data_IF_714881830286
#
_entry.id   IF_714881830286
#
_cell.length_a   1.000
_cell.length_b   1.000
_cell.length_c   1.000
_cell.angle_alpha   90.00
_cell.angle_beta   90.00
_cell.angle_gamma   90.00
#
_symmetry.space_group_name_H-M   'P 1'
#
loop_
_entity.id
_entity.type
_entity.pdbx_description
1 polymer ?
#
# COMPACT_ATOMS: atom_id res chain seq x y z
N UNK A 1 -7.98 5.57 -27.88
CA UNK A 1 -9.24 5.66 -27.12
C UNK A 1 -9.49 5.56 -25.96
N UNK A 2 -10.13 4.28 -25.69
CA UNK A 2 -9.84 3.56 -24.89
C UNK A 2 -8.74 3.56 -23.53
N UNK A 3 -7.86 2.93 -24.58
CA UNK A 3 -6.00 3.27 -23.97
C UNK A 3 -5.43 4.06 -23.43
N UNK A 4 -6.67 5.66 -24.11
CA UNK A 4 -5.81 6.70 -23.91
C UNK A 4 -6.52 7.15 -22.36
N UNK A 5 -7.81 6.98 -21.85
CA UNK A 5 -8.02 6.63 -20.65
C UNK A 5 -7.07 6.48 -19.69
N UNK A 6 -6.79 5.34 -19.77
CA UNK A 6 -5.72 4.52 -18.93
C UNK A 6 -4.41 5.00 -18.72
N UNK A 7 -3.90 5.15 -20.42
CA UNK A 7 -2.67 6.00 -19.82
C UNK A 7 -2.50 7.37 -19.07
N UNK A 8 -3.70 8.37 -19.08
CA UNK A 8 -4.30 9.21 -18.08
C UNK A 8 -4.35 8.64 -16.89
N UNK A 9 -5.23 7.95 -16.29
CA UNK A 9 -5.51 7.25 -15.08
C UNK A 9 -3.93 6.76 -14.28
N UNK A 10 -3.36 6.38 -15.17
CA UNK A 10 -1.95 5.78 -14.93
C UNK A 10 -1.06 7.02 -14.24
N UNK A 11 -1.15 8.34 -15.10
CA UNK A 11 -0.27 9.23 -14.79
C UNK A 11 -1.04 10.33 -13.78
N UNK A 12 -2.55 9.88 -13.54
CA UNK A 12 -2.74 10.94 -12.52
C UNK A 12 -2.24 11.43 -10.98
N UNK A 13 -2.21 12.52 -10.88
CA UNK A 13 -1.73 13.17 -9.57
C UNK A 13 -2.85 14.59 -9.20
N UNK A 14 -2.56 14.46 -7.55
CA UNK A 14 -3.76 14.90 -6.92
C UNK A 14 -3.96 16.54 -7.55
N UNK A 15 -3.11 17.67 -8.36
CA UNK A 15 -3.38 18.38 -9.31
C UNK A 15 -4.85 19.00 -9.50
N UNK A 16 -5.50 19.70 -9.80
CA UNK A 16 -6.72 20.21 -10.07
C UNK A 16 -6.62 20.13 -11.06
N UNK A 17 -5.55 20.71 -11.87
CA UNK A 17 -5.24 20.64 -13.57
C UNK A 17 -5.41 19.68 -14.11
N UNK A 18 -4.12 18.45 -13.60
CA UNK A 18 -4.60 17.19 -14.05
C UNK A 18 -6.06 16.25 -14.17
N UNK A 19 -6.53 16.21 -13.16
CA UNK A 19 -8.30 15.78 -12.43
C UNK A 19 -8.86 16.46 -12.92
N UNK A 20 -8.60 18.05 -13.67
CA UNK A 20 -9.95 18.37 -14.46
C UNK A 20 -9.67 18.03 -15.83
N UNK A 21 -8.53 18.40 -16.38
CA UNK A 21 -8.04 17.72 -17.57
C UNK A 21 -8.82 16.38 -18.45
N UNK A 22 -8.06 15.27 -17.54
CA UNK A 22 -8.99 14.19 -17.14
C UNK A 22 -9.65 14.12 -17.29
N UNK A 23 -10.86 14.24 -16.32
CA UNK A 23 -12.60 14.44 -15.68
C UNK A 23 -12.95 15.00 -17.27
N UNK A 24 -12.27 16.36 -17.72
CA UNK A 24 -12.76 16.97 -19.52
C UNK A 24 -12.85 15.91 -20.35
N UNK A 25 -11.47 15.56 -20.66
CA UNK A 25 -11.43 14.13 -21.90
C UNK A 25 -12.01 13.04 -21.46
N UNK A 26 -12.94 12.28 -20.32
CA UNK A 26 -13.71 11.28 -19.89
C UNK A 26 -15.30 11.79 -20.35
N UNK A 27 -15.64 13.01 -20.13
CA UNK A 27 -16.72 13.54 -20.64
C UNK A 27 -17.14 13.73 -22.56
N UNK A 28 -16.16 14.38 -23.04
CA UNK A 28 -16.26 14.45 -24.34
C UNK A 28 -16.07 13.48 -24.79
N UNK A 29 -15.20 12.12 -25.00
CA UNK A 29 -15.39 11.04 -24.84
C UNK A 29 -16.18 9.96 -25.00
N UNK A 30 -17.33 10.19 -23.54
CA UNK A 30 -18.20 9.82 -22.99
C UNK A 30 -19.25 10.58 -24.28
N UNK A 31 -19.72 12.21 -24.38
CA UNK A 31 -20.23 12.49 -25.11
C UNK A 31 -20.56 11.82 -26.60
N UNK A 32 -19.64 11.39 -27.27
CA UNK A 32 -19.30 10.94 -28.58
C UNK A 32 -19.36 9.45 -28.41
N UNK A 33 -19.42 8.50 -27.40
CA UNK A 33 -19.11 7.62 -27.33
C UNK A 33 -19.69 6.84 -26.04
N UNK A 34 -20.77 6.75 -26.14
CA UNK A 34 -21.43 6.39 -24.55
C UNK A 34 -21.91 4.92 -24.74
N UNK A 35 -21.17 4.16 -25.40
CA UNK A 35 -21.41 2.84 -25.21
C UNK A 35 -20.12 2.08 -24.17
N UNK A 36 -19.30 3.24 -23.87
CA UNK A 36 -17.99 2.77 -23.46
C UNK A 36 -18.48 3.50 -21.95
N UNK A 37 -18.99 4.02 -21.04
CA UNK A 37 -19.63 3.88 -19.74
C UNK A 37 -19.23 3.30 -18.76
N UNK A 38 -19.96 1.97 -19.02
CA UNK A 38 -19.32 1.09 -18.44
C UNK A 38 -17.80 0.79 -18.68
N UNK A 39 -16.91 0.77 -19.78
CA UNK A 39 -15.85 0.22 -19.71
C UNK A 39 -15.08 1.50 -18.65
N UNK A 40 -15.28 2.76 -18.96
CA UNK A 40 -14.37 4.37 -18.53
C UNK A 40 -14.60 3.68 -16.78
N UNK A 41 -15.85 2.62 -16.41
CA UNK A 41 -15.95 2.89 -14.91
C UNK A 41 -15.32 1.90 -14.45
N UNK A 42 -14.81 0.65 -15.38
CA UNK A 42 -14.42 -0.52 -14.91
C UNK A 42 -12.92 -0.30 -15.11
N UNK A 43 -12.38 0.56 -15.85
CA UNK A 43 -10.94 0.67 -15.82
C UNK A 43 -10.65 1.86 -14.14
N UNK A 44 -11.73 2.73 -14.28
CA UNK A 44 -11.22 3.53 -13.05
C UNK A 44 -11.27 2.80 -11.57
N UNK A 45 -11.90 1.84 -11.89
CA UNK A 45 -12.28 0.90 -10.87
C UNK A 45 -11.21 0.05 -10.30
N UNK A 46 -10.78 -0.54 -11.74
CA UNK A 46 -9.32 -1.40 -11.14
C UNK A 46 -8.40 -0.46 -11.41
N UNK A 47 -8.28 0.48 -11.84
CA UNK A 47 -6.76 1.78 -11.21
C UNK A 47 -6.93 2.14 -9.91
N UNK A 48 -7.87 2.85 -9.47
CA UNK A 48 -8.00 2.92 -7.88
C UNK A 48 -7.76 1.66 -6.76
N UNK A 49 -7.98 -0.11 -7.18
CA UNK A 49 -7.51 -0.84 -6.58
C UNK A 49 -5.98 -0.77 -6.36
N UNK A 50 -5.42 -0.87 -7.27
CA UNK A 50 -4.09 -0.86 -7.84
C UNK A 50 -2.92 0.62 -7.68
N UNK A 51 -3.53 1.58 -7.84
CA UNK A 51 -2.81 2.33 -7.45
C UNK A 51 -2.52 2.89 -6.45
N UNK A 52 -1.11 3.95 -6.21
CA UNK A 52 -0.97 4.53 -4.87
C UNK A 52 -1.69 6.08 -4.92
N UNK A 53 -2.14 6.18 -5.97
CA UNK A 53 -2.93 7.98 -6.25
C UNK A 53 -3.95 7.59 -5.78
N UNK A 54 -4.72 6.78 -4.89
CA UNK A 54 -6.47 6.71 -4.64
C UNK A 54 -7.17 7.90 -4.76
N UNK A 55 -6.55 8.57 -3.42
CA UNK A 55 -7.56 9.74 -3.66
C UNK A 55 -7.20 10.59 -4.51
N UNK A 56 -6.62 10.84 -5.59
CA UNK A 56 -6.61 11.66 -6.93
C UNK A 56 -7.79 11.19 -7.48
N UNK A 57 -7.59 9.50 -8.00
CA UNK A 57 -8.79 8.70 -8.18
C UNK A 57 -9.85 9.17 -7.82
N UNK A 58 -10.32 9.22 -6.69
CA UNK A 58 -11.69 9.71 -6.01
C UNK A 58 -11.78 10.93 -6.51
N UNK A 59 -11.36 11.97 -6.35
CA UNK A 59 -11.30 13.14 -6.63
C UNK A 59 -11.85 13.45 -8.35
N UNK A 60 -11.15 12.48 -8.93
CA UNK A 60 -11.39 12.38 -10.39
C UNK A 60 -13.00 11.87 -10.60
N UNK A 61 -13.61 10.69 -9.87
CA UNK A 61 -14.49 10.73 -9.93
C UNK A 61 -15.22 11.12 -9.49
N UNK A 62 -15.09 12.19 -8.53
CA UNK A 62 -16.31 13.53 -8.05
C UNK A 62 -16.38 14.31 -9.16
N UNK A 63 -15.26 14.55 -9.84
CA UNK A 63 -15.25 15.33 -10.79
C UNK A 63 -16.32 15.06 -11.80
N UNK A 64 -16.03 13.73 -12.31
CA UNK A 64 -16.68 13.37 -13.37
C UNK A 64 -18.49 12.79 -13.35
N UNK A 65 -18.29 12.48 -11.79
CA UNK A 65 -20.15 12.18 -11.34
C UNK A 65 -20.61 13.39 -12.08
N UNK A 66 -20.18 14.69 -10.99
CA UNK A 66 -21.16 15.81 -11.08
C UNK A 66 -20.82 16.51 -12.18
N UNK A 67 -19.72 16.78 -13.33
CA UNK A 67 -19.88 17.17 -14.31
C UNK A 67 -21.03 16.49 -15.38
N UNK A 68 -21.24 14.49 -15.13
CA UNK A 68 -21.81 14.30 -15.61
C UNK A 68 -23.44 14.61 -16.29
N UNK A 69 -23.10 14.38 -17.57
CA UNK A 69 -24.75 14.52 -18.44
C UNK A 69 -25.37 13.52 -18.58
N UNK A 70 -25.42 12.19 -18.19
CA UNK A 70 -25.83 11.08 -18.17
C UNK A 70 -26.23 10.44 -16.29
N UNK A 71 -27.28 10.52 -16.22
CA UNK A 71 -27.76 9.83 -15.14
C UNK A 71 -27.37 8.44 -14.87
N UNK A 72 -27.15 7.48 -15.91
CA UNK A 72 -26.54 6.47 -15.55
C UNK A 72 -25.37 6.04 -15.73
N UNK A 73 -24.46 6.87 -15.71
CA UNK A 73 -22.50 7.23 -15.26
C UNK A 73 -22.97 6.96 -14.11
N UNK A 74 -23.36 8.28 -13.45
CA UNK A 74 -23.72 8.35 -11.92
C UNK A 74 -23.79 7.29 -11.36
N UNK A 75 -25.10 6.54 -11.95
CA UNK A 75 -25.41 4.93 -11.00
C UNK A 75 -24.43 3.90 -11.10
N UNK A 76 -23.95 3.52 -12.49
CA UNK A 76 -22.64 2.84 -12.27
C UNK A 76 -21.48 3.59 -11.53
N UNK A 77 -21.09 4.21 -11.14
CA UNK A 77 -20.12 4.88 -10.27
C UNK A 77 -20.88 4.21 -9.04
N UNK A 78 -21.94 4.71 -8.73
CA UNK A 78 -22.60 4.30 -7.29
C UNK A 78 -21.98 2.98 -7.19
N UNK A 79 -22.28 1.84 -7.68
CA UNK A 79 -21.96 0.55 -7.19
C UNK A 79 -20.61 0.86 -7.19
N UNK A 80 -19.73 0.96 -7.63
CA UNK A 80 -18.13 0.75 -7.70
C UNK A 80 -17.65 1.23 -6.34
N UNK A 81 -18.40 2.59 -6.10
CA UNK A 81 -17.87 3.88 -5.10
C UNK A 81 -17.47 2.97 -3.57
N UNK A 82 -18.60 2.00 -2.92
CA UNK A 82 -18.57 1.32 -1.67
C UNK A 82 -17.04 0.83 -1.97
N UNK A 83 -16.31 -0.05 -2.82
CA UNK A 83 -15.47 -1.05 -2.72
C UNK A 83 -14.34 0.28 -3.35
N UNK A 84 -13.98 1.20 -3.99
CA UNK A 84 -13.37 2.33 -4.05
C UNK A 84 -12.74 3.15 -2.64
N UNK A 85 -13.80 3.41 -1.78
CA UNK A 85 -13.98 3.97 -0.46
C UNK A 85 -13.36 2.95 0.38
N UNK A 86 -13.45 1.90 0.31
CA UNK A 86 -12.64 0.84 1.40
C UNK A 86 -11.22 0.72 0.85
N UNK A 87 -11.07 0.58 -0.02
CA UNK A 87 -9.84 0.89 -0.33
C UNK A 87 -8.71 1.63 -0.45
N UNK A 88 -9.29 2.93 -0.26
CA UNK A 88 -8.81 4.21 -0.63
C UNK A 88 -8.57 4.57 1.25
N UNK A 89 -9.60 4.17 2.64
CA UNK A 89 -9.23 4.50 3.41
C UNK A 89 -8.19 3.42 4.46
N UNK A 90 -7.74 2.57 3.40
CA UNK A 90 -6.44 1.93 4.06
C UNK A 90 -5.35 2.75 4.00
N UNK A 91 -4.94 3.84 3.56
CA UNK A 91 -3.89 5.04 3.34
C UNK A 91 -4.01 6.05 4.84
N UNK A 92 -2.96 5.99 5.30
CA UNK A 92 -3.16 7.32 6.40
C UNK A 92 -3.50 8.24 5.71
N UNK A 93 -4.28 9.32 6.55
CA UNK A 93 -4.73 10.62 6.26
C UNK A 93 -6.11 10.90 5.07
N UNK A 94 -6.46 9.22 4.30
CA UNK A 94 -7.07 9.43 3.58
C UNK A 94 -8.68 9.61 3.62
N UNK A 95 -8.67 9.34 4.90
CA UNK A 95 -10.12 9.38 5.49
C UNK A 95 -10.81 10.76 5.63
N UNK A 96 -9.71 11.74 5.87
CA UNK A 96 -10.40 12.73 5.88
C UNK A 96 -10.47 13.64 4.76
N UNK A 97 -9.67 13.46 3.58
CA UNK A 97 -10.10 13.64 1.76
C UNK A 97 -11.15 12.76 1.96
N UNK A 98 -11.31 11.67 1.69
CA UNK A 98 -12.87 10.96 1.45
C UNK A 98 -14.29 11.34 2.00
N UNK A 99 -14.09 11.73 3.17
CA UNK A 99 -14.80 13.03 3.99
C UNK A 99 -15.11 14.17 3.18
N UNK A 100 -14.63 14.60 3.00
CA UNK A 100 -14.43 16.10 2.32
C UNK A 100 -15.42 15.79 0.65
N UNK A 101 -15.26 14.86 0.05
CA UNK A 101 -15.97 14.37 -0.78
C UNK A 101 -17.23 13.85 -0.58
N UNK A 102 -17.67 13.17 0.62
CA UNK A 102 -18.48 12.40 0.73
C UNK A 102 -19.43 13.95 1.13
N UNK A 103 -19.11 14.46 2.03
CA UNK A 103 -19.81 15.84 2.64
C UNK A 103 -20.26 17.11 1.19
N UNK A 104 -19.11 16.93 -0.34
CA UNK A 104 -20.05 17.33 -0.79
C UNK A 104 -20.67 17.37 -2.12
N UNK A 105 -21.01 15.38 -1.80
CA UNK A 105 -21.93 14.93 -2.61
C UNK A 105 -23.12 15.06 -1.79
N UNK A 106 -23.18 15.03 -0.23
CA UNK A 106 -24.48 15.52 0.78
C UNK A 106 -24.64 16.83 0.47
N UNK A 107 -23.95 17.99 0.34
CA UNK A 107 -24.23 19.46 0.38
C UNK A 107 -24.96 19.49 -1.16
N UNK A 108 -24.52 18.82 -2.21
CA UNK A 108 -25.11 19.12 -3.30
C UNK A 108 -26.59 18.17 -3.70
N UNK A 109 -26.26 17.29 -2.86
CA UNK A 109 -27.54 16.05 -3.24
C UNK A 109 -27.38 15.26 -4.44
N UNK A 110 -25.79 14.99 -4.58
CA UNK A 110 -25.49 13.59 -5.80
C UNK A 110 -26.02 12.74 -5.84
N UNK A 111 -25.97 12.24 -4.26
CA UNK A 111 -26.37 10.54 -3.61
C UNK A 111 -27.66 11.26 -2.38
N UNK A 112 -28.64 10.25 -2.64
CA UNK A 112 -29.60 10.18 -1.31
C UNK A 112 -28.44 10.09 -0.16
N UNK A 113 -28.83 10.55 0.96
CA UNK A 113 -28.42 11.25 2.36
C UNK A 113 -27.88 9.67 2.92
N UNK A 114 -29.05 8.32 2.74
CA UNK A 114 -29.23 7.10 3.37
C UNK A 114 -27.83 6.47 2.71
N UNK A 115 -27.60 6.68 1.41
CA UNK A 115 -26.27 6.03 1.03
C UNK A 115 -24.94 6.68 1.32
N UNK A 116 -24.84 8.13 1.15
CA UNK A 116 -23.51 9.00 1.73
C UNK A 116 -23.58 8.38 3.75
N UNK A 117 -24.55 7.70 4.17
CA UNK A 117 -24.44 7.30 5.60
C UNK A 117 -23.90 6.24 5.49
N UNK A 118 -24.10 5.59 4.45
CA UNK A 118 -23.85 3.60 4.63
C UNK A 118 -21.85 3.69 3.78
N UNK A 119 -21.85 4.90 3.59
CA UNK A 119 -20.39 4.78 2.88
C UNK A 119 -19.15 6.14 3.79
N UNK A 120 -20.20 6.58 4.90
CA UNK A 120 -19.37 7.11 6.17
C UNK A 120 -19.20 6.47 7.25
N UNK A 121 -20.28 5.33 7.13
CA UNK A 121 -19.64 4.00 8.27
C UNK A 121 -18.42 3.10 7.73
N UNK A 122 -18.12 3.14 6.38
CA UNK A 122 -16.90 2.25 5.84
C UNK A 122 -15.62 3.41 6.13
N UNK A 123 -15.62 4.68 6.53
CA UNK A 123 -14.77 5.11 6.68
C UNK A 123 -14.79 5.31 8.69
N UNK A 124 -15.94 4.93 9.25
CA UNK A 124 -15.53 5.17 10.65
C UNK A 124 -15.38 3.63 11.39
N UNK A 125 -15.66 2.91 10.21
CA UNK A 125 -15.06 1.01 10.47
C UNK A 125 -13.44 1.32 10.33
N UNK A 126 -13.04 2.07 9.29
CA UNK A 126 -11.58 2.40 8.69
C UNK A 126 -10.85 3.16 9.92
N UNK A 127 -11.08 3.98 10.51
CA UNK A 127 -10.50 4.69 11.68
C UNK A 127 -10.76 3.78 12.92
N UNK A 128 -11.79 3.46 13.14
CA UNK A 128 -11.98 2.27 14.36
C UNK A 128 -11.15 1.20 14.51
N UNK A 129 -10.58 0.86 13.42
CA UNK A 129 -8.97 -0.39 13.00
C UNK A 129 -7.91 0.29 13.35
N UNK A 130 -8.07 1.95 13.77
CA UNK A 130 -7.10 2.95 13.84
C UNK A 130 -5.53 2.44 12.42
N UNK A 131 -4.85 3.44 12.43
CA UNK A 131 -3.62 2.68 11.51
C UNK A 131 -3.45 1.64 12.59
N UNK A 132 -3.07 0.49 11.79
CA UNK A 132 -2.17 -0.51 12.62
C UNK A 132 -0.52 0.48 12.73
N UNK A 133 -0.60 1.29 13.51
CA UNK A 133 0.66 0.98 14.21
C UNK A 133 0.94 -0.36 14.29
N UNK A 134 2.03 -0.65 13.62
CA UNK A 134 2.87 -1.66 13.22
C UNK A 134 3.46 -2.09 14.41
N UNK A 135 2.46 -3.44 14.83
CA UNK A 135 2.54 -4.02 16.18
C UNK A 135 3.34 -5.03 15.88
N UNK A 136 3.17 -5.28 14.71
CA UNK A 136 4.32 -6.51 13.74
C UNK A 136 5.79 -5.90 13.51
N UNK A 137 5.90 -4.47 13.16
CA UNK A 137 7.07 -3.87 12.98
C UNK A 137 7.66 -3.80 14.85
N UNK A 138 7.04 -3.16 15.53
CA UNK A 138 7.31 -2.74 16.57
C UNK A 138 7.86 -4.48 17.61
N UNK A 139 6.92 -5.45 17.34
CA UNK A 139 7.39 -6.48 17.65
C UNK A 139 8.87 -6.99 17.14
N UNK A 140 8.57 -7.26 15.99
CA UNK A 140 10.03 -7.43 14.98
C UNK A 140 11.03 -6.48 15.34
N UNK A 141 11.27 -5.11 16.06
CA UNK A 141 12.10 -4.04 16.74
C UNK A 141 12.57 -4.75 18.06
N UNK A 142 11.39 -5.09 18.55
CA UNK A 142 11.42 -5.73 20.29
C UNK A 142 12.19 -7.00 20.23
N UNK A 143 11.88 -7.69 18.73
CA UNK A 143 12.39 -9.22 19.24
C UNK A 143 14.15 -9.49 18.75
N UNK A 144 14.08 -8.26 17.44
CA UNK A 144 15.72 -8.38 17.04
C UNK A 144 16.17 -7.43 18.07
N UNK A 145 16.05 -6.86 19.12
CA UNK A 145 16.75 -6.27 20.18
C UNK A 145 16.89 -7.51 21.21
N UNK A 146 15.75 -7.99 21.03
CA UNK A 146 16.24 -9.29 22.31
C UNK A 146 17.44 -10.34 21.63
N UNK A 147 17.13 -10.69 20.21
CA UNK A 147 18.28 -11.51 19.90
C UNK A 147 19.60 -10.84 19.81
N UNK A 148 19.89 -9.67 19.83
CA UNK A 148 21.25 -8.58 19.75
C UNK A 148 21.71 -8.36 21.20
N UNK A 149 20.62 -8.80 22.22
CA UNK A 149 21.36 -9.13 23.34
C UNK A 149 21.97 -10.40 23.91
N UNK A 150 21.42 -11.34 23.07
CA UNK A 150 21.97 -12.82 23.11
C UNK A 150 23.19 -12.72 22.76
N UNK A 151 23.21 -11.84 21.65
CA UNK A 151 24.08 -11.94 20.45
C UNK A 151 25.22 -11.54 21.73
N UNK A 152 25.15 -10.34 22.09
CA UNK A 152 26.33 -9.84 22.82
C UNK A 152 26.66 -10.50 24.23
N UNK A 153 25.60 -11.04 24.51
CA UNK A 153 26.33 -12.60 25.76
C UNK A 153 27.18 -13.48 25.29
N UNK A 154 26.72 -14.14 24.24
CA UNK A 154 27.50 -14.82 23.30
C UNK A 154 28.91 -14.85 23.08
N UNK A 155 29.11 -13.54 22.63
CA UNK A 155 30.54 -13.00 22.32
C UNK A 155 31.37 -12.98 23.82
N UNK A 156 30.57 -12.04 25.15
CA UNK A 156 31.27 -12.24 25.85
C UNK A 156 31.11 -13.90 26.39
N UNK A 157 30.69 -14.50 26.59
CA UNK A 157 31.20 -15.78 26.59
C UNK A 157 32.25 -16.51 26.20
N UNK A 158 31.84 -16.35 24.96
CA UNK A 158 33.90 -16.99 23.73
C UNK A 158 35.07 -16.29 24.49
N UNK A 159 34.61 -15.34 25.26
CA UNK A 159 35.95 -14.11 25.26
C UNK A 159 36.19 -14.76 26.86
N UNK A 160 35.36 -15.40 27.51
CA UNK A 160 35.27 -15.62 29.17
C UNK A 160 36.30 -17.60 28.89
N UNK A 161 35.69 -17.72 27.92
CA UNK A 161 36.35 -19.20 27.90
C UNK A 161 37.47 -19.59 27.89
N UNK A 162 37.93 -21.00 28.39
CA UNK A 162 39.63 -21.26 28.08
C UNK A 162 39.11 -22.67 28.72
N UNK A 163 40.29 -23.60 27.70
CA UNK A 163 40.20 -24.86 27.67
C UNK A 163 39.06 -25.55 26.28
N UNK A 164 38.85 -26.47 26.12
CA UNK A 164 38.21 -27.64 25.24
C UNK A 164 36.96 -26.80 25.17
N UNK A 165 36.02 -26.46 25.94
CA UNK A 165 34.80 -25.52 25.77
C UNK A 165 35.13 -24.40 24.65
N UNK A 166 36.13 -23.58 23.99
CA UNK A 166 35.81 -22.73 23.25
C UNK A 166 35.02 -23.50 21.96
N UNK A 167 35.75 -24.43 21.37
CA UNK A 167 34.81 -24.59 20.40
C UNK A 167 32.96 -24.50 20.15
N UNK A 168 32.84 -25.42 21.09
CA UNK A 168 31.85 -25.28 21.78
C UNK A 168 30.87 -23.73 21.86
N UNK A 169 31.49 -22.90 22.49
CA UNK A 169 31.47 -21.33 23.07
C UNK A 169 30.83 -20.73 21.42
N UNK A 170 32.02 -20.71 21.07
CA UNK A 170 32.15 -20.15 19.73
C UNK A 170 30.96 -20.86 18.53
N UNK A 171 31.17 -21.71 18.52
CA UNK A 171 29.40 -22.47 17.48
C UNK A 171 28.54 -21.65 17.82
N UNK A 172 28.21 -21.76 19.30
CA UNK A 172 27.16 -21.38 19.90
C UNK A 172 26.62 -19.70 19.51
N UNK A 173 27.63 -18.99 19.14
CA UNK A 173 28.11 -17.72 19.04
C UNK A 173 28.14 -17.39 17.71
N UNK A 174 28.60 -18.33 16.66
CA UNK A 174 28.56 -18.06 15.55
C UNK A 174 26.68 -18.39 15.17
N UNK A 175 26.33 -19.37 15.64
CA UNK A 175 24.86 -19.52 15.35
C UNK A 175 23.89 -18.63 15.91
N UNK A 176 24.21 -18.00 16.92
CA UNK A 176 23.27 -17.27 17.36
C UNK A 176 23.33 -15.71 16.58
N UNK A 177 24.51 -15.12 15.33
CA UNK A 177 24.77 -14.66 14.80
C UNK A 177 24.11 -14.36 13.77
N UNK A 178 24.36 -16.23 13.04
CA UNK A 178 23.48 -15.88 11.76
C UNK A 178 21.67 -15.74 11.81
N UNK A 179 21.09 -16.62 13.30
CA UNK A 179 20.05 -15.92 13.72
C UNK A 179 19.80 -14.79 13.08
N UNK A 180 20.42 -13.69 13.99
CA UNK A 180 20.11 -12.66 13.62
C UNK A 180 20.01 -11.92 12.69
N UNK A 181 21.41 -12.21 11.11
CA UNK A 181 21.41 -11.90 10.42
C UNK A 181 20.16 -12.42 9.47
N UNK A 182 19.63 -13.43 9.48
CA UNK A 182 18.57 -13.85 8.93
C UNK A 182 17.29 -13.63 8.96
N UNK A 183 16.85 -12.32 10.53
CA UNK A 183 15.95 -11.87 10.60
C UNK A 183 15.86 -10.66 10.43
N UNK A 184 16.89 -10.01 10.13
CA UNK A 184 17.48 -8.72 9.85
C UNK A 184 17.51 -8.62 8.05
N UNK A 185 17.56 -9.99 7.20
CA UNK A 185 17.30 -10.08 6.04
C UNK A 185 15.84 -10.15 5.51
N UNK A 186 15.02 -11.03 6.27
CA UNK A 186 13.55 -11.02 6.26
C UNK A 186 12.84 -9.98 6.27
N UNK A 187 13.54 -9.11 7.57
CA UNK A 187 12.57 -7.81 7.87
C UNK A 187 12.98 -6.61 6.84
N UNK A 188 14.13 -6.89 6.44
CA UNK A 188 14.47 -6.19 5.25
C UNK A 188 13.37 -6.41 4.09
N UNK A 189 13.39 -7.82 3.42
CA UNK A 189 12.52 -8.38 2.52
C UNK A 189 11.16 -7.80 2.13
N UNK A 190 10.45 -8.15 3.70
CA UNK A 190 9.22 -6.99 4.03
C UNK A 190 9.19 -5.73 3.62
N UNK A 191 9.98 -4.78 4.30
CA UNK A 191 9.93 -3.44 3.80
C UNK A 191 9.97 -3.14 2.65
N UNK A 192 11.23 -3.53 1.86
CA UNK A 192 11.37 -3.50 0.01
C UNK A 192 10.69 -4.08 -0.97
N UNK A 193 9.36 -4.64 -0.66
CA UNK A 193 8.78 -5.23 -1.75
C UNK A 193 7.82 -4.29 -2.18
N UNK A 194 8.71 -3.69 -3.34
CA UNK A 194 8.36 -2.42 -4.71
C UNK A 194 10.30 -2.45 -5.47
N UNK A 195 11.37 -2.41 -4.61
CA UNK A 195 12.39 -1.39 -5.33
C UNK A 195 13.68 -2.92 -6.03
N UNK A 196 13.46 -2.74 -7.14
CA UNK A 196 14.32 -3.68 -7.59
C UNK A 196 15.67 -3.81 -7.89
N UNK A 197 16.22 -2.53 -6.76
CA UNK A 197 17.52 -2.37 -6.77
C UNK A 197 17.96 -3.35 -5.26
N UNK A 198 17.44 -3.68 -4.49
CA UNK A 198 17.28 -4.05 -3.63
C UNK A 198 17.17 -5.23 -2.96
N UNK A 199 16.24 -5.94 -4.37
CA UNK A 199 16.72 -7.84 -4.74
C UNK A 199 17.72 -7.95 -5.17
N UNK A 200 18.65 -6.93 -6.24
CA UNK A 200 19.93 -7.17 -6.40
C UNK A 200 20.54 -7.63 -5.21
N UNK A 201 20.81 -6.57 -4.01
CA UNK A 201 21.34 -6.48 -3.54
C UNK A 201 21.41 -7.61 -2.46
N UNK A 202 20.17 -8.03 -1.93
CA UNK A 202 19.81 -9.26 -1.11
C UNK A 202 20.36 -10.60 -1.87
N UNK A 203 19.63 -10.73 -3.34
CA UNK A 203 20.71 -11.67 -4.01
C UNK A 203 22.28 -11.93 -3.82
N UNK A 204 22.45 -10.94 -3.60
CA UNK A 204 24.08 -10.91 -3.64
C UNK A 204 24.65 -11.27 -2.16
N UNK A 205 23.79 -10.46 -0.99
CA UNK A 205 24.16 -11.07 0.15
C UNK A 205 24.08 -12.31 0.50
N UNK A 206 23.00 -12.91 -0.65
CA UNK A 206 22.65 -14.71 0.04
C UNK A 206 23.69 -15.16 -0.91
N UNK A 207 23.87 -14.65 -1.94
CA UNK A 207 25.29 -15.92 -2.50
C UNK A 207 26.23 -15.64 -1.52
N UNK A 208 26.37 -14.99 -1.38
CA UNK A 208 27.91 -14.11 -0.28
C UNK A 208 27.78 -15.66 0.78
N UNK A 209 26.97 -15.65 1.34
CA UNK A 209 26.06 -16.33 2.64
C UNK A 209 26.07 -17.56 2.66
N UNK A 210 25.43 -18.20 1.28
CA UNK A 210 25.48 -19.50 0.92
C UNK A 210 27.20 -20.12 0.55
N UNK A 211 28.05 -19.30 -0.11
CA UNK A 211 29.67 -19.73 0.29
C UNK A 211 30.49 -19.35 1.56
N UNK A 212 29.99 -18.77 2.08
CA UNK A 212 30.44 -18.88 3.63
C UNK A 212 29.56 -20.60 4.51
N UNK A 213 28.62 -20.87 3.92
CA UNK A 213 28.46 -22.40 4.02
C UNK A 213 29.08 -23.54 3.28
N UNK A 214 29.26 -23.08 1.99
CA UNK A 214 30.36 -24.19 1.39
C UNK A 214 31.79 -24.59 1.57
N UNK A 215 32.07 -23.07 2.92
CA UNK A 215 33.56 -23.63 3.09
C UNK A 215 33.83 -24.31 4.74
N UNK A 216 32.30 -24.10 5.01
CA UNK A 216 32.59 -24.97 6.14
C UNK A 216 32.24 -26.65 6.65
N UNK A 217 31.84 -26.95 5.25
CA UNK A 217 31.39 -28.23 4.91
C UNK A 217 32.96 -28.86 4.57
#
# INVERSE_FOLDING_TARGET
>A
MVSEFKELLDRLDPTQERIHSTSFWCQEFLYTHPNHMQTIVDLWSKSIETSNQKIALLFLANDIIQNARNETLKAMFQFSLPRAITVSATNPGSIQDIRKVLKVWDDRQVFPRHIIEEWEKICERAESQGPKSDRSQLTYVINLAKKMKKLKQAGLAVERCQGEDIRRVAYAEQKAREEVIKEIVSAMKKVYHGDLNVSIHLHKINEKLNKIEEIES
#
